data_IF_432812807858
#
_entry.id   IF_432812807858
#
_cell.length_a   1.000
_cell.length_b   1.000
_cell.length_c   1.000
_cell.angle_alpha   90.00
_cell.angle_beta   90.00
_cell.angle_gamma   90.00
#
_symmetry.space_group_name_H-M   'P 1'
#
loop_
_entity.id
_entity.type
_entity.pdbx_description
1 polymer ?
#
# COMPACT_ATOMS: atom_id res chain seq x y z
N UNK A 1 72.82 -2.32 25.85
CA UNK A 1 74.05 -2.57 24.61
C UNK A 1 73.60 -2.85 23.21
N UNK A 2 73.17 -2.51 21.98
CA UNK A 2 74.54 -2.53 21.00
C UNK A 2 73.29 -2.18 19.79
N UNK A 3 73.92 -0.68 19.35
CA UNK A 3 73.96 -0.20 18.50
C UNK A 3 73.19 0.17 16.73
N UNK A 4 72.60 1.15 16.16
CA UNK A 4 72.63 1.80 14.98
C UNK A 4 73.80 1.48 14.42
N UNK A 5 74.19 1.54 12.87
CA UNK A 5 73.24 2.73 11.92
C UNK A 5 73.42 3.14 10.61
N UNK A 6 72.86 3.50 9.99
CA UNK A 6 72.99 4.09 8.31
C UNK A 6 71.85 3.57 7.48
N UNK A 7 71.46 4.81 6.45
CA UNK A 7 71.38 6.06 5.53
C UNK A 7 70.59 6.44 5.32
N UNK A 8 70.32 7.61 5.18
CA UNK A 8 70.65 9.18 4.21
C UNK A 8 70.49 8.51 2.50
N UNK A 9 69.69 9.10 1.80
CA UNK A 9 69.33 10.77 1.35
C UNK A 9 67.93 10.11 0.87
N UNK A 10 67.15 11.34 0.40
CA UNK A 10 67.69 12.67 -0.31
C UNK A 10 66.22 13.53 -0.26
N UNK A 11 66.40 14.75 -0.86
CA UNK A 11 65.83 16.04 -0.80
C UNK A 11 65.06 16.16 -2.09
N UNK A 12 64.38 17.54 -2.69
CA UNK A 12 63.75 17.64 -3.47
C UNK A 12 62.81 16.94 -4.27
N UNK A 13 61.69 16.77 -4.99
CA UNK A 13 61.07 18.65 -5.30
C UNK A 13 59.81 19.09 -5.01
N UNK A 14 59.75 19.69 -4.66
CA UNK A 14 58.21 20.54 -4.22
C UNK A 14 58.07 21.40 -5.83
N UNK A 15 57.02 20.49 -6.65
CA UNK A 15 56.21 20.98 -7.58
C UNK A 15 55.08 20.92 -6.98
N UNK A 16 54.46 21.67 -5.98
CA UNK A 16 52.93 22.10 -5.84
C UNK A 16 53.29 23.33 -6.56
N UNK A 17 52.02 24.06 -6.79
CA UNK A 17 51.43 25.18 -7.92
C UNK A 17 51.06 24.65 -9.35
N UNK A 18 50.26 24.90 -9.57
CA UNK A 18 49.28 24.38 -10.77
C UNK A 18 47.95 24.52 -10.70
N UNK A 19 47.31 23.10 -10.44
CA UNK A 19 45.95 22.63 -10.76
C UNK A 19 45.09 23.12 -9.42
N UNK A 20 45.35 23.42 -8.39
CA UNK A 20 44.19 23.79 -7.53
C UNK A 20 44.35 25.04 -7.80
N UNK A 21 44.65 26.45 -8.78
CA UNK A 21 44.40 27.50 -8.29
C UNK A 21 43.77 27.83 -9.44
N UNK A 22 43.92 26.66 -10.78
CA UNK A 22 43.30 26.85 -12.28
C UNK A 22 41.84 26.12 -11.80
N UNK A 23 41.75 24.76 -10.93
CA UNK A 23 40.24 24.54 -10.26
C UNK A 23 39.61 25.52 -9.59
N UNK A 24 40.11 26.29 -9.10
CA UNK A 24 39.20 27.06 -8.46
C UNK A 24 38.96 28.55 -9.20
N UNK A 25 39.87 28.97 -9.84
CA UNK A 25 39.75 29.86 -11.19
C UNK A 25 38.14 28.92 -12.19
N UNK A 26 38.56 28.23 -12.39
CA UNK A 26 37.61 27.40 -13.39
C UNK A 26 35.75 27.65 -12.66
N UNK A 27 36.01 27.08 -11.56
CA UNK A 27 34.66 27.35 -10.63
C UNK A 27 34.31 28.38 -10.47
N UNK A 28 35.33 29.70 -10.23
CA UNK A 28 34.59 31.13 -10.10
C UNK A 28 34.86 31.54 -11.67
N UNK A 29 34.98 30.97 -12.72
CA UNK A 29 35.01 31.85 -14.12
C UNK A 29 33.31 30.65 -13.81
N UNK A 30 32.91 29.68 -14.10
CA UNK A 30 32.03 28.92 -14.12
C UNK A 30 30.86 29.62 -13.37
N UNK A 31 30.83 29.84 -12.01
CA UNK A 31 29.77 30.66 -10.92
C UNK A 31 29.78 31.82 -11.34
N UNK A 32 30.81 32.78 -12.10
CA UNK A 32 30.63 33.90 -12.43
C UNK A 32 29.84 33.99 -13.22
N UNK A 33 30.03 33.50 -14.87
CA UNK A 33 29.59 32.77 -15.98
C UNK A 33 27.70 32.57 -15.31
N UNK A 34 27.69 32.23 -14.37
CA UNK A 34 26.30 31.82 -13.67
C UNK A 34 25.68 33.31 -13.43
N UNK A 35 26.38 34.27 -12.86
CA UNK A 35 25.67 35.10 -12.88
C UNK A 35 24.82 36.38 -14.29
N UNK A 36 24.79 36.57 -14.93
CA UNK A 36 24.48 36.56 -16.21
C UNK A 36 23.07 35.88 -16.82
N UNK A 37 23.21 34.73 -16.10
CA UNK A 37 21.43 34.04 -16.85
C UNK A 37 20.81 34.03 -15.54
N UNK A 38 19.69 35.49 -15.38
CA UNK A 38 18.90 34.95 -14.98
C UNK A 38 17.81 33.77 -15.16
N UNK A 39 17.87 33.01 -13.98
CA UNK A 39 16.99 31.98 -14.30
C UNK A 39 15.97 31.97 -15.22
N UNK A 40 15.94 31.48 -16.45
CA UNK A 40 14.45 32.22 -17.41
C UNK A 40 12.81 31.51 -16.73
N UNK A 41 13.00 30.30 -15.71
CA UNK A 41 12.29 30.41 -15.66
C UNK A 41 11.65 31.24 -14.02
N UNK A 42 12.89 31.83 -13.37
CA UNK A 42 12.48 32.99 -12.27
C UNK A 42 11.75 34.39 -13.26
N UNK A 43 12.46 34.78 -13.91
CA UNK A 43 11.47 35.14 -14.80
C UNK A 43 10.15 35.70 -15.61
N UNK A 44 10.44 34.34 -15.83
CA UNK A 44 8.74 33.50 -16.32
C UNK A 44 8.04 33.81 -15.67
N UNK A 45 8.28 33.22 -14.07
CA UNK A 45 7.44 33.30 -12.93
C UNK A 45 7.17 34.51 -12.52
N UNK A 46 8.05 35.25 -12.28
CA UNK A 46 8.17 36.53 -12.08
C UNK A 46 6.88 37.38 -12.42
N UNK A 47 7.08 37.64 -14.13
CA UNK A 47 6.31 37.84 -15.00
C UNK A 47 4.82 37.45 -15.54
N UNK A 48 4.66 36.16 -14.97
CA UNK A 48 3.48 35.72 -14.75
C UNK A 48 2.52 36.20 -13.52
N UNK A 49 3.30 36.45 -12.28
CA UNK A 49 2.60 36.63 -11.12
C UNK A 49 2.52 38.32 -11.45
N UNK A 50 3.61 39.31 -12.03
CA UNK A 50 3.15 40.60 -12.23
C UNK A 50 2.32 41.02 -12.91
N UNK A 51 1.67 40.29 -13.60
CA UNK A 51 0.07 40.31 -14.61
C UNK A 51 -0.91 39.57 -13.75
N UNK A 52 -0.87 39.26 -12.65
CA UNK A 52 -2.00 38.85 -11.70
C UNK A 52 -1.97 39.82 -10.60
N UNK A 53 -1.14 40.85 -10.36
CA UNK A 53 -0.53 41.63 -8.93
C UNK A 53 -1.70 42.43 -8.65
N UNK A 54 -2.46 42.69 -9.78
CA UNK A 54 -3.91 44.12 -9.65
C UNK A 54 -4.95 43.04 -8.71
N UNK A 55 -5.11 41.53 -8.79
CA UNK A 55 -5.65 41.06 -8.27
C UNK A 55 -5.46 40.83 -6.45
N UNK A 56 -6.50 41.62 -6.48
CA UNK A 56 -6.12 41.89 -4.29
C UNK A 56 -7.24 41.17 -3.82
N UNK A 57 -7.23 41.10 -2.23
CA UNK A 57 -8.34 39.97 -1.42
C UNK A 57 -9.81 41.04 -2.35
N UNK A 58 -9.66 42.58 -2.14
CA UNK A 58 -10.94 43.38 -2.62
C UNK A 58 -11.70 43.15 -3.73
N UNK A 59 -10.94 42.31 -4.64
CA UNK A 59 -11.19 42.18 -6.27
C UNK A 59 -12.68 41.95 -6.17
N UNK A 60 -13.49 41.72 -7.70
CA UNK A 60 -14.63 40.80 -7.71
C UNK A 60 -14.25 39.63 -7.89
N UNK A 61 -15.35 38.51 -7.03
CA UNK A 61 -15.48 37.16 -6.76
C UNK A 61 -14.61 36.36 -8.30
N UNK A 62 -14.96 36.78 -9.34
CA UNK A 62 -14.87 36.41 -10.66
C UNK A 62 -13.29 36.68 -11.44
N UNK A 63 -13.03 37.85 -10.38
CA UNK A 63 -11.52 38.14 -11.07
C UNK A 63 -10.65 36.99 -10.19
N UNK A 64 -10.68 36.81 -8.98
CA UNK A 64 -10.12 36.07 -7.78
C UNK A 64 -10.32 34.77 -8.14
N UNK A 65 -11.32 33.94 -8.97
CA UNK A 65 -11.57 32.86 -9.54
C UNK A 65 -10.74 32.64 -10.70
N UNK A 66 -10.79 33.25 -11.82
CA UNK A 66 -10.05 34.07 -12.58
C UNK A 66 -8.53 33.98 -12.65
N UNK A 67 -7.68 34.46 -11.86
CA UNK A 67 -6.88 34.78 -11.24
C UNK A 67 -6.55 32.62 -10.95
N UNK A 68 -6.85 32.40 -9.92
CA UNK A 68 -7.22 31.17 -9.37
C UNK A 68 -6.80 30.07 -10.27
N UNK A 69 -7.78 30.01 -10.99
CA UNK A 69 -7.87 28.82 -12.53
C UNK A 69 -6.37 29.31 -13.54
N UNK A 70 -6.22 30.56 -13.58
CA UNK A 70 -4.55 30.77 -14.34
C UNK A 70 -3.07 30.16 -13.90
N UNK A 71 -3.34 30.28 -12.57
CA UNK A 71 -2.13 29.74 -11.36
C UNK A 71 -2.19 28.77 -11.82
N UNK A 72 -3.47 27.72 -11.73
CA UNK A 72 -3.63 25.94 -11.33
C UNK A 72 -3.34 25.92 -12.92
N UNK A 73 -3.73 26.35 -13.68
CA UNK A 73 -2.83 26.01 -15.10
C UNK A 73 -1.74 26.18 -15.60
N UNK A 74 -1.60 27.28 -14.97
CA UNK A 74 0.45 27.54 -14.91
C UNK A 74 1.11 26.50 -14.49
N UNK A 75 0.91 25.90 -12.81
CA UNK A 75 1.08 24.89 -12.42
C UNK A 75 1.06 23.57 -13.23
N UNK A 76 0.04 22.98 -13.55
CA UNK A 76 0.28 21.88 -14.12
C UNK A 76 0.88 21.98 -15.54
N UNK A 77 1.24 23.37 -15.92
CA UNK A 77 2.46 23.37 -17.34
C UNK A 77 3.59 22.92 -16.78
N UNK A 78 4.01 23.73 -15.41
CA UNK A 78 5.36 23.14 -14.92
C UNK A 78 5.66 21.36 -14.48
N UNK A 79 4.55 21.31 -13.91
CA UNK A 79 4.35 19.58 -13.61
C UNK A 79 4.52 19.13 -14.86
N UNK A 80 3.83 19.20 -15.94
CA UNK A 80 4.03 18.34 -17.11
C UNK A 80 5.87 18.82 -17.81
N UNK A 81 6.01 19.80 -17.80
CA UNK A 81 7.80 19.90 -18.23
C UNK A 81 8.46 18.93 -16.98
N UNK A 82 8.35 18.76 -15.82
CA UNK A 82 9.06 17.92 -14.39
C UNK A 82 8.75 16.34 -15.12
N UNK A 83 7.53 15.90 -15.31
CA UNK A 83 7.41 15.49 -15.90
C UNK A 83 8.28 14.82 -17.19
N UNK A 84 8.53 15.23 -18.04
CA UNK A 84 9.13 15.30 -19.65
C UNK A 84 10.54 14.76 -19.38
N UNK A 85 11.00 16.12 -18.30
CA UNK A 85 12.53 15.74 -18.06
C UNK A 85 12.71 14.75 -16.98
N UNK A 86 12.07 13.90 -15.90
CA UNK A 86 11.98 12.99 -15.13
C UNK A 86 11.81 11.97 -16.48
N UNK A 87 11.00 11.57 -17.43
CA UNK A 87 10.55 10.59 -18.29
C UNK A 87 11.84 10.59 -19.15
N UNK A 88 12.59 11.66 -19.44
CA UNK A 88 13.81 11.41 -20.05
C UNK A 88 15.04 10.79 -19.60
N UNK A 89 15.51 11.49 -18.18
CA UNK A 89 16.26 11.04 -17.53
C UNK A 89 16.19 9.42 -17.30
N UNK A 90 14.64 8.88 -16.77
CA UNK A 90 14.68 7.97 -16.60
C UNK A 90 14.86 6.40 -17.53
N UNK A 91 14.64 7.40 -19.09
CA UNK A 91 15.36 6.77 -19.88
C UNK A 91 16.76 6.63 -20.21
N UNK A 92 17.30 7.66 -19.51
CA UNK A 92 18.95 7.59 -19.78
C UNK A 92 19.57 6.74 -18.77
N UNK A 93 18.99 6.19 -17.52
CA UNK A 93 19.28 4.99 -16.39
C UNK A 93 19.58 3.98 -17.29
N UNK A 94 20.10 3.53 -17.98
CA UNK A 94 20.52 2.26 -18.67
C UNK A 94 19.89 0.91 -17.95
N UNK A 95 20.51 0.97 -16.34
CA UNK A 95 20.13 0.00 -16.22
C UNK A 95 18.80 -0.65 -15.13
N UNK A 96 17.85 0.37 -15.25
CA UNK A 96 16.10 0.00 -14.94
C UNK A 96 15.77 -0.04 -15.78
N UNK A 97 16.38 0.11 -17.47
CA UNK A 97 15.29 -0.14 -18.68
C UNK A 97 15.82 -1.78 -18.92
N UNK A 98 17.04 -2.65 -18.47
CA UNK A 98 17.63 -3.85 -18.63
C UNK A 98 16.91 -4.26 -17.83
N UNK A 99 16.06 -4.37 -17.18
CA UNK A 99 15.52 -5.65 -16.09
C UNK A 99 14.46 -6.17 -17.04
N UNK A 100 13.76 -7.02 -17.31
CA UNK A 100 12.80 -7.91 -17.99
C UNK A 100 11.73 -8.14 -17.19
N UNK A 101 10.63 -7.62 -17.93
CA UNK A 101 8.94 -7.25 -17.48
C UNK A 101 8.80 -7.88 -16.34
N UNK A 102 8.52 -9.53 -16.77
CA UNK A 102 8.36 -10.63 -15.65
C UNK A 102 9.39 -10.49 -14.05
N UNK A 103 10.50 -9.91 -14.65
CA UNK A 103 11.20 -9.86 -13.20
C UNK A 103 10.96 -8.54 -12.54
N UNK A 104 10.46 -7.40 -13.20
CA UNK A 104 9.48 -6.31 -12.51
C UNK A 104 8.70 -6.74 -11.68
N UNK A 105 7.60 -7.64 -12.74
CA UNK A 105 6.44 -7.58 -12.18
C UNK A 105 6.32 -8.90 -10.73
N UNK A 106 7.58 -9.68 -10.68
CA UNK A 106 7.80 -10.19 -9.99
C UNK A 106 8.40 -9.84 -8.28
N UNK A 107 9.09 -8.47 -8.82
CA UNK A 107 9.28 -7.37 -7.74
C UNK A 107 8.14 -6.51 -7.13
N UNK A 108 7.24 -6.50 -8.12
CA UNK A 108 5.69 -5.42 -7.90
C UNK A 108 5.46 -6.35 -7.08
N UNK A 109 5.20 -7.73 -6.87
CA UNK A 109 4.19 -9.23 -6.64
C UNK A 109 4.32 -8.90 -5.34
N UNK A 110 6.30 -8.76 -5.19
CA UNK A 110 6.47 -8.89 -3.67
C UNK A 110 6.59 -7.93 -2.85
N UNK A 111 6.23 -6.36 -3.29
CA UNK A 111 6.37 -5.40 -2.53
C UNK A 111 4.99 -5.29 -2.54
N UNK A 112 3.74 -5.68 -3.22
CA UNK A 112 2.29 -5.38 -2.87
C UNK A 112 1.81 -6.38 -1.07
N UNK A 113 2.63 -7.90 -1.26
CA UNK A 113 2.56 -7.82 0.30
C UNK A 113 3.96 -7.32 1.49
N UNK A 114 4.85 -6.86 0.99
CA UNK A 114 5.79 -5.94 2.25
C UNK A 114 5.53 -4.81 2.11
N UNK A 115 4.63 -3.76 1.43
CA UNK A 115 4.73 -2.38 1.76
C UNK A 115 3.04 -2.42 0.90
N UNK A 116 2.18 -2.83 1.97
CA UNK A 116 1.19 -2.53 1.29
C UNK A 116 0.54 -1.14 1.66
N UNK A 117 -0.83 -0.69 0.36
CA UNK A 117 -1.01 0.86 1.43
C UNK A 117 -1.88 0.38 2.71
N UNK A 118 -1.24 1.67 3.70
CA UNK A 118 -1.81 1.54 4.96
C UNK A 118 -1.85 3.09 5.56
N UNK A 119 -2.74 3.41 6.47
CA UNK A 119 -2.50 4.36 7.41
C UNK A 119 -1.24 4.68 8.24
N UNK A 120 -0.23 5.10 8.60
CA UNK A 120 0.52 5.40 9.32
C UNK A 120 0.41 6.81 9.89
N UNK A 121 0.64 6.41 11.54
CA UNK A 121 0.80 7.34 12.75
C UNK A 121 2.31 8.09 12.23
N UNK A 122 2.17 9.47 12.03
CA UNK A 122 3.30 10.30 11.94
C UNK A 122 3.43 11.31 13.47
N UNK A 123 3.71 11.27 14.43
CA UNK A 123 3.85 12.02 16.00
C UNK A 123 2.00 12.47 15.90
N UNK A 124 1.60 13.24 15.45
CA UNK A 124 -0.04 13.38 15.61
C UNK A 124 -0.88 13.59 14.63
N UNK A 125 -0.78 12.96 13.36
CA UNK A 125 -0.93 12.81 11.80
C UNK A 125 -1.21 11.45 11.62
N UNK A 126 -2.08 11.28 11.19
CA UNK A 126 -2.92 9.86 10.32
C UNK A 126 -2.36 10.16 8.87
N UNK A 127 -1.46 9.52 8.43
CA UNK A 127 -0.51 9.73 6.73
C UNK A 127 -1.00 8.71 6.10
N UNK A 128 -1.63 8.32 4.70
CA UNK A 128 -1.73 7.50 4.04
C UNK A 128 -0.60 6.61 3.33
N UNK A 129 0.15 5.80 3.33
CA UNK A 129 1.28 5.59 3.05
C UNK A 129 0.48 5.30 1.84
N UNK A 130 1.10 5.80 0.33
CA UNK A 130 0.70 4.73 -0.80
C UNK A 130 1.82 3.46 -0.95
N UNK A 131 2.48 3.06 -0.28
CA UNK A 131 2.70 1.64 -0.28
C UNK A 131 3.69 0.99 -1.91
N UNK A 132 3.68 -0.18 -2.03
CA UNK A 132 3.82 -0.36 -3.72
C UNK A 132 3.51 -0.07 -4.98
N UNK A 133 1.88 1.20 -4.33
CA UNK A 133 1.87 2.25 -5.55
C UNK A 133 2.80 3.26 -6.05
N UNK A 134 3.93 3.36 -5.05
CA UNK A 134 5.02 3.85 -5.53
C UNK A 134 5.74 3.51 -6.82
N UNK A 135 5.76 2.46 -6.91
CA UNK A 135 6.31 1.95 -7.95
C UNK A 135 5.86 2.56 -9.92
N UNK A 136 4.57 2.65 -9.56
CA UNK A 136 3.78 3.64 -10.45
C UNK A 136 4.08 5.00 -11.07
N UNK A 137 5.06 5.43 -9.85
CA UNK A 137 5.44 6.95 -9.87
C UNK A 137 6.68 6.87 -10.17
N UNK A 138 7.54 6.19 -10.49
CA UNK A 138 8.90 6.02 -10.69
C UNK A 138 9.24 6.09 -12.32
N UNK A 139 8.73 5.54 -13.41
CA UNK A 139 8.73 5.86 -14.35
C UNK A 139 7.60 5.62 -15.02
N UNK A 140 7.10 6.20 -16.62
CA UNK A 140 6.43 5.38 -17.44
C UNK A 140 5.89 4.21 -17.81
N UNK A 141 7.19 3.21 -18.01
CA UNK A 141 7.64 2.38 -18.42
C UNK A 141 6.68 1.09 -16.76
N UNK A 142 6.85 1.07 -15.37
CA UNK A 142 6.37 1.11 -14.47
C UNK A 142 5.54 0.68 -14.04
N UNK A 143 4.82 2.74 -14.89
CA UNK A 143 3.25 2.77 -14.54
C UNK A 143 2.85 2.06 -15.48
N UNK A 144 3.30 1.47 -16.72
CA UNK A 144 2.33 1.04 -17.06
C UNK A 144 2.19 -0.85 -17.66
N UNK A 145 3.08 -1.12 -16.91
CA UNK A 145 2.72 -2.54 -16.54
C UNK A 145 2.60 -3.11 -15.23
N UNK A 146 2.88 -2.06 -13.82
CA UNK A 146 2.05 -2.22 -13.06
C UNK A 146 0.44 -1.73 -12.71
N UNK A 147 -0.11 -0.85 -13.84
CA UNK A 147 -1.54 -0.73 -14.40
C UNK A 147 -2.05 -1.77 -14.86
N UNK A 148 -1.64 -2.40 -15.89
CA UNK A 148 -1.97 -3.38 -16.88
C UNK A 148 -2.11 -5.10 -16.14
N UNK A 149 -1.19 -5.19 -15.07
CA UNK A 149 -0.98 -6.57 -14.17
C UNK A 149 -2.05 -6.44 -13.25
N UNK A 150 -3.48 -6.82 -13.40
CA UNK A 150 -4.47 -7.19 -12.18
C UNK A 150 -4.20 -8.14 -11.25
N UNK A 151 -2.84 -8.93 -11.21
CA UNK A 151 -2.53 -9.81 -9.84
C UNK A 151 -2.22 -8.43 -9.08
N UNK A 152 -1.48 -7.30 -9.22
CA UNK A 152 -1.14 -6.80 -8.10
C UNK A 152 -2.31 -5.97 -7.58
N UNK A 153 -3.62 -5.81 -7.90
CA UNK A 153 -4.70 -5.07 -7.63
C UNK A 153 -5.49 -5.98 -7.05
N UNK A 154 -5.17 -7.01 -6.28
CA UNK A 154 -6.09 -8.30 -5.89
C UNK A 154 -6.01 -8.30 -4.00
N UNK A 155 -5.48 -7.11 -3.62
CA UNK A 155 -5.74 -7.08 -2.09
C UNK A 155 -6.14 -5.97 -1.75
N UNK A 156 -6.76 -6.21 -0.59
CA UNK A 156 -7.99 -4.88 -0.23
C UNK A 156 -7.68 -4.71 0.96
N UNK A 157 -7.13 -3.62 1.12
CA UNK A 157 -6.59 -3.48 2.29
C UNK A 157 -7.89 -2.32 3.82
N UNK A 158 -7.48 -2.41 4.94
CA UNK A 158 -8.58 -2.13 5.91
C UNK A 158 -8.36 -0.82 6.06
N UNK A 159 -7.52 0.03 5.70
CA UNK A 159 -7.65 1.46 5.81
C UNK A 159 -8.10 2.19 4.34
N UNK A 160 -8.57 1.50 3.07
CA UNK A 160 -8.89 1.98 1.82
C UNK A 160 -10.11 2.84 1.99
N UNK A 161 -9.98 3.58 0.99
CA UNK A 161 -11.25 4.55 0.97
C UNK A 161 -12.18 4.00 -0.63
N UNK A 162 -13.56 4.40 -0.80
CA UNK A 162 -14.07 3.80 -1.38
C UNK A 162 -13.91 4.21 -3.14
N UNK A 163 -13.36 5.27 -3.66
CA UNK A 163 -12.93 5.48 -4.50
C UNK A 163 -11.58 4.38 -4.96
N UNK A 164 -11.00 4.12 -4.18
CA UNK A 164 -9.57 3.39 -3.93
C UNK A 164 -10.14 1.79 -4.51
N UNK A 165 -11.38 1.43 -3.61
CA UNK A 165 -11.94 0.14 -3.80
C UNK A 165 -12.48 -0.19 -4.91
N UNK A 166 -12.88 1.31 -5.61
CA UNK A 166 -13.49 1.04 -7.09
C UNK A 166 -12.47 1.12 -8.05
N UNK A 167 -11.40 1.55 -7.99
CA UNK A 167 -10.21 1.56 -9.00
C UNK A 167 -9.49 0.01 -8.86
N UNK A 168 -9.38 -0.65 -7.96
CA UNK A 168 -8.82 -2.13 -7.20
C UNK A 168 -9.80 -2.97 -7.18
N UNK A 169 -11.11 -2.96 -7.69
CA UNK A 169 -11.82 -3.76 -8.24
C UNK A 169 -11.78 -3.95 -9.70
N UNK A 170 -11.79 -2.67 -10.44
CA UNK A 170 -11.99 -2.22 -12.03
C UNK A 170 -10.74 -2.84 -12.31
N UNK A 171 -9.27 -2.56 -11.80
CA UNK A 171 -7.86 -3.31 -12.52
C UNK A 171 -7.97 -4.38 -11.79
N UNK A 172 -8.86 -5.75 -10.83
CA UNK A 172 -8.22 -6.88 -10.27
C UNK A 172 -9.33 -7.62 -11.79
N UNK A 173 -10.40 -7.14 -11.93
CA UNK A 173 -11.35 -8.24 -12.49
C UNK A 173 -10.91 -9.00 -13.71
N UNK A 174 -11.07 -10.51 -13.79
CA UNK A 174 -11.58 -11.44 -13.36
C UNK A 174 -11.13 -12.07 -11.82
N UNK A 175 -9.67 -11.55 -11.51
CA UNK A 175 -8.73 -11.92 -10.80
C UNK A 175 -9.58 -12.03 -9.11
N UNK A 176 -9.40 -13.44 -8.35
CA UNK A 176 -9.78 -13.50 -7.20
C UNK A 176 -9.01 -12.32 -6.38
N UNK A 177 -9.82 -12.10 -4.90
CA UNK A 177 -9.66 -11.20 -4.19
C UNK A 177 -8.99 -11.52 -3.22
N UNK A 178 -8.06 -10.61 -2.14
CA UNK A 178 -7.90 -10.66 -0.51
C UNK A 178 -8.54 -9.62 -0.11
N UNK A 179 -9.08 -9.90 0.63
CA UNK A 179 -9.82 -8.46 1.91
C UNK A 179 -9.29 -8.62 3.34
N UNK A 180 -8.64 -7.75 3.69
CA UNK A 180 -8.52 -7.36 4.64
C UNK A 180 -9.29 -6.03 5.81
N UNK A 181 -10.06 -6.57 7.20
CA UNK A 181 -11.52 -5.81 6.99
C UNK A 181 -11.57 -5.52 8.40
N UNK A 182 -11.01 -4.14 8.28
CA UNK A 182 -11.25 -4.25 10.12
C UNK A 182 -12.56 -3.45 10.78
N UNK A 183 -14.04 -4.34 10.69
CA UNK A 183 -15.09 -3.74 11.01
C UNK A 183 -14.72 -3.04 12.75
N UNK A 184 -15.46 -1.24 12.23
CA UNK A 184 -14.82 -0.54 13.50
C UNK A 184 -13.68 0.75 12.79
N UNK A 185 -13.38 0.65 11.84
CA UNK A 185 -12.33 1.71 11.25
C UNK A 185 -12.36 1.66 9.72
N UNK A 186 -12.42 0.09 8.77
CA UNK A 186 -12.80 0.25 7.52
C UNK A 186 -13.95 1.32 7.17
N UNK A 187 -14.75 1.64 6.21
CA UNK A 187 -15.20 2.69 6.00
C UNK A 187 -16.40 1.39 5.54
N UNK A 188 -17.77 1.38 6.01
CA UNK A 188 -18.75 0.80 6.15
C UNK A 188 -19.23 0.74 4.42
N UNK A 189 -19.29 1.55 3.36
CA UNK A 189 -19.39 1.24 2.47
C UNK A 189 -18.62 0.47 1.61
N UNK A 190 -16.92 0.57 1.46
CA UNK A 190 -16.32 -0.75 0.94
C UNK A 190 -16.49 -1.58 1.73
N UNK A 191 -16.69 -2.16 3.10
CA UNK A 191 -16.93 -3.35 3.91
C UNK A 191 -18.41 -4.00 3.00
N UNK A 192 -19.22 -3.39 2.87
CA UNK A 192 -20.58 -3.62 2.06
C UNK A 192 -20.58 -4.14 1.06
N UNK A 193 -19.79 -3.12 0.08
CA UNK A 193 -19.75 -3.08 -1.62
C UNK A 193 -18.72 -4.75 -1.24
N UNK A 194 -17.00 -4.70 -0.40
CA UNK A 194 -16.79 -6.21 -0.80
C UNK A 194 -17.81 -7.29 -0.25
N UNK A 195 -18.25 -7.73 0.84
CA UNK A 195 -18.25 -8.73 1.63
C UNK A 195 -20.11 -8.96 0.62
N UNK A 196 -21.11 -7.73 0.18
CA UNK A 196 -21.92 -7.99 -0.54
C UNK A 196 -21.51 -8.22 -2.04
N UNK A 197 -21.48 -7.34 -2.91
CA UNK A 197 -21.21 -7.03 -4.29
C UNK A 197 -20.21 -7.64 -4.49
N UNK A 198 -19.42 -7.91 -4.19
CA UNK A 198 -17.74 -8.96 -4.55
C UNK A 198 -17.38 -10.33 -3.84
N UNK A 199 -18.50 -10.59 -3.17
CA UNK A 199 -18.23 -12.12 -2.06
C UNK A 199 -17.83 -12.79 -2.64
N UNK A 200 -18.57 -13.11 -4.21
CA UNK A 200 -18.14 -14.46 -5.51
C UNK A 200 -16.79 -14.36 -6.05
N UNK A 201 -16.10 -13.18 -5.51
CA UNK A 201 -14.81 -12.88 -6.07
C UNK A 201 -13.43 -13.07 -5.00
N UNK A 202 -14.02 -13.39 -4.00
CA UNK A 202 -13.30 -13.62 -2.39
C UNK A 202 -12.61 -15.03 -2.52
N UNK A 203 -10.80 -15.24 -2.00
CA UNK A 203 -10.36 -16.39 -2.06
C UNK A 203 -10.05 -15.82 -0.43
N UNK A 204 -9.67 -15.03 -0.11
CA UNK A 204 -8.91 -15.24 1.39
C UNK A 204 -9.70 -13.73 2.20
N UNK A 205 -10.07 -13.83 2.92
CA UNK A 205 -10.94 -12.90 3.60
C UNK A 205 -10.00 -12.78 5.19
N UNK A 206 -10.02 -11.54 5.64
CA UNK A 206 -9.38 -11.48 7.50
C UNK A 206 -10.28 -10.41 7.82
N UNK A 207 -10.84 -10.40 9.02
CA UNK A 207 -11.82 -9.73 9.60
C UNK A 207 -11.34 -9.21 10.92
N UNK A 208 -11.27 -8.10 11.21
CA UNK A 208 -11.52 -7.48 12.58
C UNK A 208 -12.21 -7.23 13.30
N UNK A 209 -12.57 -7.75 14.25
CA UNK A 209 -13.99 -7.24 15.05
C UNK A 209 -14.05 -6.36 15.96
N UNK A 210 -14.33 -4.92 15.97
CA UNK A 210 -14.01 -4.07 17.20
C UNK A 210 -15.57 -4.02 17.95
N UNK A 211 -15.19 -3.55 19.35
CA UNK A 211 -16.49 -4.00 20.09
C UNK A 211 -16.81 -2.46 19.47
N UNK A 212 -16.47 -1.40 19.11
CA UNK A 212 -17.45 -0.24 19.46
C UNK A 212 -18.68 -0.09 17.86
N UNK A 213 -19.35 -1.18 17.55
CA UNK A 213 -20.40 -1.18 16.34
C UNK A 213 -21.24 -2.36 17.17
N UNK A 214 -22.48 -1.95 16.90
CA UNK A 214 -23.69 -2.45 16.60
C UNK A 214 -23.56 -2.91 14.87
N UNK A 215 -22.59 -3.47 14.48
CA UNK A 215 -22.58 -4.31 12.98
C UNK A 215 -22.98 -6.11 12.89
N UNK A 216 -24.08 -5.92 13.81
CA UNK A 216 -24.40 -7.18 13.98
C UNK A 216 -24.35 -8.01 13.02
N UNK A 217 -24.86 -7.81 11.47
CA UNK A 217 -24.68 -7.63 10.21
C UNK A 217 -23.76 -8.20 9.95
N UNK A 218 -22.60 -8.63 10.39
CA UNK A 218 -21.21 -9.04 10.11
C UNK A 218 -21.15 -10.58 9.73
N UNK A 219 -22.41 -11.29 10.49
CA UNK A 219 -22.53 -12.76 10.46
C UNK A 219 -23.05 -12.98 8.63
N UNK A 220 -23.95 -12.06 8.72
CA UNK A 220 -24.67 -12.44 7.30
C UNK A 220 -24.25 -11.74 5.76
N UNK A 221 -23.16 -10.79 6.18
CA UNK A 221 -21.91 -11.17 5.34
C UNK A 221 -21.07 -11.91 5.10
N UNK A 222 -20.81 -12.54 5.79
CA UNK A 222 -20.21 -13.64 5.89
C UNK A 222 -20.57 -14.93 5.67
N UNK A 223 -22.09 -15.11 6.01
CA UNK A 223 -22.79 -15.92 5.13
C UNK A 223 -23.10 -15.84 3.95
N UNK A 224 -23.11 -14.93 3.22
CA UNK A 224 -22.80 -15.01 1.78
C UNK A 224 -22.21 -15.58 1.04
N UNK A 225 -22.97 -16.04 -0.29
CA UNK A 225 -22.02 -17.37 -0.83
C UNK A 225 -20.47 -16.78 -1.62
N UNK A 226 -19.43 -17.36 -1.49
CA UNK A 226 -18.38 -16.86 -1.59
C UNK A 226 -17.65 -18.43 -1.75
N UNK A 227 -17.67 -18.47 -3.74
CA UNK A 227 -17.47 -19.76 -3.97
C UNK A 227 -15.99 -20.04 -4.18
N UNK A 228 -15.11 -19.34 -4.13
CA UNK A 228 -13.58 -19.17 -4.52
C UNK A 228 -13.13 -18.98 -2.83
N UNK A 229 -13.61 -18.69 -1.62
CA UNK A 229 -12.94 -18.80 -0.44
C UNK A 229 -12.25 -19.98 0.01
N UNK A 230 -11.09 -19.23 0.32
CA UNK A 230 -9.70 -20.77 0.65
C UNK A 230 -9.29 -20.36 2.28
N UNK A 231 -9.59 -19.41 2.47
CA UNK A 231 -9.00 -18.80 3.74
C UNK A 231 -9.87 -17.93 4.43
N UNK A 232 -10.26 -18.42 5.20
CA UNK A 232 -11.34 -16.68 6.05
C UNK A 232 -10.18 -16.96 7.99
N UNK A 233 -10.38 -15.83 8.10
CA UNK A 233 -9.79 -15.63 9.66
C UNK A 233 -10.71 -14.42 10.12
N UNK A 234 -11.11 -15.17 11.52
CA UNK A 234 -12.23 -14.17 12.01
C UNK A 234 -11.56 -13.98 13.64
N UNK A 235 -11.37 -12.31 13.72
CA UNK A 235 -10.17 -11.66 14.69
C UNK A 235 -11.32 -11.03 15.66
N UNK A 236 -12.12 -11.15 16.77
CA UNK A 236 -12.39 -10.68 17.85
C UNK A 236 -11.62 -9.82 18.85
N UNK A 237 -11.99 -8.92 18.94
CA UNK A 237 -11.40 -7.87 20.27
C UNK A 237 -11.79 -8.25 21.49
N UNK A 238 -10.93 -8.09 22.25
CA UNK A 238 -10.95 -8.69 23.63
C UNK A 238 -12.34 -7.78 23.93
N UNK A 239 -13.16 -8.68 25.00
CA UNK A 239 -14.64 -8.31 25.43
C UNK A 239 -15.43 -8.21 24.74
N UNK A 240 -15.34 -9.22 23.39
CA UNK A 240 -16.59 -9.04 22.16
C UNK A 240 -17.03 -10.71 23.35
N UNK A 241 -17.74 -10.43 24.12
CA UNK A 241 -18.39 -11.30 25.00
C UNK A 241 -19.69 -11.88 25.11
N UNK A 242 -20.24 -11.37 24.08
CA UNK A 242 -21.99 -11.32 23.64
C UNK A 242 -22.34 -11.75 22.39
N UNK A 243 -22.00 -12.21 21.51
CA UNK A 243 -21.93 -12.83 20.18
C UNK A 243 -22.66 -14.04 20.08
N UNK A 244 -23.83 -13.99 20.23
CA UNK A 244 -24.77 -15.40 20.03
C UNK A 244 -25.25 -15.59 18.74
N UNK A 245 -24.42 -15.46 17.88
CA UNK A 245 -23.82 -16.13 16.54
C UNK A 245 -23.78 -17.81 16.19
N UNK A 246 -25.38 -18.06 15.98
CA UNK A 246 -24.68 -19.56 15.87
C UNK A 246 -23.58 -20.24 14.40
N UNK A 247 -22.64 -20.69 14.73
CA UNK A 247 -21.57 -21.17 13.81
C UNK A 247 -22.48 -21.80 12.45
N UNK A 248 -23.24 -22.60 12.67
CA UNK A 248 -23.87 -23.03 11.17
C UNK A 248 -24.61 -21.87 10.40
N UNK A 249 -24.89 -21.03 11.09
CA UNK A 249 -25.47 -19.96 9.97
C UNK A 249 -24.46 -19.30 9.09
N UNK A 250 -23.32 -19.05 9.90
CA UNK A 250 -22.09 -18.55 8.95
C UNK A 250 -21.63 -19.53 7.87
N UNK A 251 -21.20 -20.58 8.19
CA UNK A 251 -20.01 -21.69 7.41
C UNK A 251 -20.84 -22.64 7.01
N UNK A 252 -21.63 -22.98 5.55
CA UNK A 252 -22.31 -23.75 5.62
C UNK A 252 -20.92 -24.09 4.02
N UNK A 253 -21.36 -25.71 3.56
CA UNK A 253 -20.59 -26.35 2.20
C UNK A 253 -20.97 -25.25 0.88
N UNK A 254 -22.20 -25.33 1.17
CA UNK A 254 -23.20 -24.38 -0.11
C UNK A 254 -23.09 -23.03 -0.10
N UNK A 255 -22.13 -22.20 0.51
CA UNK A 255 -21.70 -20.71 0.50
C UNK A 255 -20.68 -20.58 0.02
N UNK A 256 -19.66 -21.80 1.10
CA UNK A 256 -17.80 -22.05 0.97
C UNK A 256 -17.79 -23.16 0.89
N UNK A 257 -17.58 -23.64 -0.76
CA UNK A 257 -17.55 -24.93 -1.18
C UNK A 257 -15.96 -25.41 -1.24
N UNK A 258 -15.13 -24.47 -1.06
CA UNK A 258 -13.62 -24.16 -1.14
C UNK A 258 -12.34 -23.61 -0.17
N UNK A 259 -13.40 -23.58 0.91
CA UNK A 259 -12.78 -23.09 2.52
C UNK A 259 -11.39 -24.38 2.81
N UNK A 260 -9.95 -23.99 2.55
CA UNK A 260 -9.55 -24.69 3.43
C UNK A 260 -8.79 -24.67 4.64
N UNK A 261 -8.49 -22.90 5.02
CA UNK A 261 -8.00 -22.74 5.84
C UNK A 261 -8.93 -21.80 6.74
N UNK A 262 -9.31 -21.82 7.86
CA UNK A 262 -9.88 -21.76 9.20
C UNK A 262 -9.19 -20.99 10.55
N UNK A 263 -9.21 -19.76 10.34
CA UNK A 263 -8.58 -19.09 11.88
C UNK A 263 -9.77 -18.29 12.49
N UNK A 264 -9.58 -18.55 13.91
CA UNK A 264 -10.83 -18.16 14.51
C UNK A 264 -10.12 -17.75 16.25
N UNK A 265 -10.28 -16.46 16.19
CA UNK A 265 -9.81 -15.65 17.53
C UNK A 265 -10.74 -15.09 18.34
N UNK A 266 -11.16 -15.75 19.71
CA UNK A 266 -11.44 -15.59 20.48
C UNK A 266 -13.05 -16.47 20.85
N UNK A 267 -13.85 -16.73 21.37
CA UNK A 267 -15.39 -17.09 21.98
C UNK A 267 -16.30 -17.53 20.51
N UNK A 268 -15.89 -18.29 19.29
CA UNK A 268 -16.40 -18.59 18.33
C UNK A 268 -15.80 -20.22 18.81
N UNK A 269 -16.83 -21.16 18.73
CA UNK A 269 -16.84 -22.52 18.49
C UNK A 269 -16.97 -23.19 17.38
N UNK A 270 -16.05 -23.87 16.15
CA UNK A 270 -16.48 -24.14 14.85
C UNK A 270 -17.90 -24.92 15.05
N UNK A 271 -18.24 -24.93 14.25
CA UNK A 271 -19.63 -25.42 14.10
C UNK A 271 -19.00 -27.24 13.47
N UNK A 272 -19.68 -28.10 14.44
CA UNK A 272 -18.82 -29.26 15.00
C UNK A 272 -19.16 -30.24 13.81
N UNK A 273 -20.51 -30.18 13.59
CA UNK A 273 -21.01 -31.10 12.59
C UNK A 273 -21.12 -30.36 11.27
N UNK A 274 -20.36 -29.81 10.79
CA UNK A 274 -20.41 -28.90 9.53
C UNK A 274 -19.47 -29.13 8.55
N UNK A 275 -19.83 -30.50 7.81
CA UNK A 275 -19.37 -31.25 6.13
C UNK A 275 -17.86 -29.61 5.58
N UNK A 276 -18.25 -28.69 5.60
CA UNK A 276 -17.70 -27.62 5.66
C UNK A 276 -16.49 -27.09 6.13
N UNK A 277 -16.11 -27.90 7.17
CA UNK A 277 -14.75 -28.46 7.86
C UNK A 277 -13.93 -29.43 7.21
N UNK A 278 -14.76 -30.50 6.72
CA UNK A 278 -14.07 -31.27 6.38
C UNK A 278 -12.95 -31.78 5.23
N UNK A 279 -12.97 -30.08 4.15
CA UNK A 279 -11.77 -29.85 3.50
C UNK A 279 -11.13 -29.01 4.00
N UNK A 280 -11.06 -29.05 5.24
CA UNK A 280 -9.80 -27.78 6.10
C UNK A 280 -8.43 -28.44 5.93
N UNK A 281 -7.33 -27.84 5.57
CA UNK A 281 -5.94 -27.83 5.93
C UNK A 281 -5.55 -27.28 7.14
N UNK A 282 -6.12 -26.59 7.41
CA UNK A 282 -5.33 -25.39 8.48
C UNK A 282 -6.53 -25.26 9.20
N UNK A 283 -6.22 -25.54 10.58
CA UNK A 283 -8.00 -24.75 11.47
C UNK A 283 -6.57 -24.35 13.10
N UNK A 284 -6.96 -22.97 12.91
CA UNK A 284 -6.83 -22.38 14.10
C UNK A 284 -7.04 -22.27 15.41
N UNK A 285 -7.29 -22.27 16.33
CA UNK A 285 -8.29 -21.48 17.29
C UNK A 285 -7.67 -20.64 18.52
N UNK A 286 -7.55 -20.01 18.77
CA UNK A 286 -6.92 -18.79 19.58
C UNK A 286 -7.92 -18.66 20.61
N UNK A 287 -8.02 -19.29 21.53
CA UNK A 287 -8.74 -18.90 22.80
C UNK A 287 -8.59 -17.76 23.51
N UNK A 288 -9.67 -16.82 24.33
CA UNK A 288 -9.74 -15.97 25.20
C UNK A 288 -9.37 -16.37 26.58
N UNK A 289 -8.71 -15.33 27.39
CA UNK A 289 -7.54 -15.89 28.94
C UNK A 289 -8.98 -16.50 29.27
N UNK A 290 -10.31 -16.16 29.25
CA UNK A 290 -11.26 -16.36 30.44
C UNK A 290 -11.38 -18.21 29.97
N UNK A 291 -11.73 -19.15 31.37
CA UNK A 291 -11.37 -20.24 31.19
C UNK A 291 -12.77 -21.21 31.22
N UNK A 292 -13.94 -19.90 31.38
CA UNK A 292 -15.57 -20.65 30.53
C UNK A 292 -16.08 -20.89 30.06
N UNK A 293 -15.18 -20.28 28.22
CA UNK A 293 -15.64 -20.23 26.88
C UNK A 293 -14.35 -20.82 26.40
N UNK A 294 -13.43 -21.62 26.52
CA UNK A 294 -12.65 -22.02 25.63
C UNK A 294 -13.26 -23.47 24.91
N UNK A 295 -13.14 -23.36 23.72
CA UNK A 295 -13.96 -24.55 22.79
C UNK A 295 -13.24 -25.69 23.33
N UNK A 296 -14.45 -26.23 24.11
CA UNK A 296 -13.64 -27.46 24.79
C UNK A 296 -13.30 -28.41 23.82
N UNK A 297 -11.90 -28.90 24.35
CA UNK A 297 -11.02 -30.28 23.61
C UNK A 297 -12.21 -30.71 22.56
N UNK A 298 -12.98 -31.28 23.84
CA UNK A 298 -13.76 -32.84 23.15
C UNK A 298 -14.74 -32.20 22.24
N UNK A 299 -15.28 -30.59 21.69
CA UNK A 299 -15.86 -30.49 20.53
C UNK A 299 -15.15 -30.42 19.29
N UNK A 300 -13.34 -30.44 19.35
CA UNK A 300 -12.90 -30.66 18.41
C UNK A 300 -12.75 -31.93 17.84
N UNK A 301 -12.73 -33.10 18.71
CA UNK A 301 -11.72 -34.48 18.33
C UNK A 301 -13.03 -34.86 17.53
N UNK A 302 -13.97 -34.92 16.93
CA UNK A 302 -15.10 -34.86 15.43
C UNK A 302 -14.86 -34.43 14.83
N UNK A 303 -14.29 -33.35 14.87
CA UNK A 303 -13.73 -32.35 13.52
C UNK A 303 -12.47 -33.27 12.95
N UNK A 304 -11.91 -33.21 13.73
CA UNK A 304 -10.25 -33.66 13.88
C UNK A 304 -10.60 -35.39 12.96
N UNK A 305 -11.32 -36.24 14.10
CA UNK A 305 -11.46 -37.60 13.21
C UNK A 305 -12.12 -37.66 11.97
N UNK A 306 -13.00 -36.45 11.29
CA UNK A 306 -13.68 -36.33 10.43
C UNK A 306 -12.72 -35.73 8.82
N UNK A 307 -11.83 -35.25 9.66
CA UNK A 307 -10.65 -33.96 9.23
C UNK A 307 -9.51 -34.83 8.02
N UNK A 308 -9.53 -35.85 7.50
CA UNK A 308 -8.16 -36.64 7.04
C UNK A 308 -6.92 -35.85 6.65
N UNK A 309 -6.93 -34.79 6.40
CA UNK A 309 -6.54 -33.57 5.99
C UNK A 309 -5.59 -32.24 7.05
N UNK A 310 -6.63 -32.61 8.04
CA UNK A 310 -5.97 -31.38 8.92
C UNK A 310 -4.76 -31.95 10.03
#
# INVERSE_FOLDING_TARGET
MMWTPVGHDDISSVQSWGEGAELDQSLQQAIETDSETSDPWESYIQKTLLHMADVTISSSQDSIYAAQAQLDAEIEAMKRAIRIFSARRNAMVSCLSRIPEDVLLQIFLFLVDDDPPKMVHHMYERRRSLGWIRVTHVCRSWREIALSNSCLWTHIEPDITTDWLSETLSRSDPRPLKADLSLGSTDANVTVDVLGNHSRRLSQLDIRIDRLIDFDDWADFVAHPSPLLESLSLRFSEGSDDLDVDPDYILTTVSHPRLRRLTMHVNFQPPCDAQVLHNLVYLELVGASDCDRRPFVDSLIPILEDTPQL
#
